data_IF_710530746587
#
_entry.id   IF_710530746587
#
_cell.length_a   1.000
_cell.length_b   1.000
_cell.length_c   1.000
_cell.angle_alpha   90.00
_cell.angle_beta   90.00
_cell.angle_gamma   90.00
#
_symmetry.space_group_name_H-M   'P 1'
#
loop_
_entity.id
_entity.type
_entity.pdbx_description
1 polymer ?
#
# COMPACT_ATOMS: atom_id res chain seq x y z
N UNK A 1 21.32 17.73 9.24
CA UNK A 1 19.99 16.52 8.51
C UNK A 1 21.03 16.36 7.30
N UNK A 2 21.28 14.59 7.33
CA UNK A 2 21.41 13.53 6.46
C UNK A 2 21.02 13.77 5.29
N UNK A 3 21.78 13.80 4.24
CA UNK A 3 20.89 14.37 3.25
C UNK A 3 20.91 13.37 2.24
N UNK A 4 21.48 12.33 2.37
CA UNK A 4 21.10 10.80 1.97
C UNK A 4 20.34 9.56 2.54
N UNK A 5 19.61 10.15 3.24
CA UNK A 5 18.42 9.40 4.58
C UNK A 5 17.09 9.14 3.69
N UNK A 6 17.00 7.83 3.67
CA UNK A 6 15.35 7.15 2.92
C UNK A 6 14.34 7.39 4.05
N UNK A 7 12.79 8.02 3.96
CA UNK A 7 12.86 7.45 5.22
C UNK A 7 11.35 7.32 4.66
N UNK A 8 10.58 6.19 4.93
CA UNK A 8 9.82 4.93 4.20
C UNK A 8 8.37 5.22 5.62
N UNK A 9 7.40 4.97 5.00
CA UNK A 9 6.12 5.09 5.44
C UNK A 9 5.08 4.42 4.39
N UNK A 10 4.47 3.17 5.72
CA UNK A 10 3.16 2.50 4.63
C UNK A 10 2.34 3.14 5.68
N UNK A 11 0.88 2.99 5.36
CA UNK A 11 -0.12 3.20 5.77
C UNK A 11 -1.32 2.66 4.98
N UNK A 12 -2.88 2.15 6.02
CA UNK A 12 -3.85 1.25 5.18
C UNK A 12 -4.04 2.53 3.91
N UNK A 13 -4.68 3.58 4.15
CA UNK A 13 -5.70 4.54 3.41
C UNK A 13 -4.56 5.76 3.13
N UNK A 14 -3.29 6.06 3.22
CA UNK A 14 -2.83 7.27 2.69
C UNK A 14 -2.33 7.94 3.96
N UNK A 15 -1.82 9.59 3.82
CA UNK A 15 -1.09 10.29 4.74
C UNK A 15 -2.30 11.08 5.01
N UNK A 16 -3.23 11.07 3.83
CA UNK A 16 -4.06 12.56 3.65
C UNK A 16 -5.92 11.80 3.50
N UNK A 17 -6.51 12.48 3.79
CA UNK A 17 -8.45 11.93 3.75
C UNK A 17 -8.74 11.62 5.01
N UNK A 18 -9.83 11.44 4.76
CA UNK A 18 -11.13 11.01 5.65
C UNK A 18 -10.74 9.98 7.12
N UNK A 19 -9.76 8.78 5.94
CA UNK A 19 -9.68 7.46 6.51
C UNK A 19 -7.87 7.41 6.68
N UNK A 20 -7.58 8.35 6.88
CA UNK A 20 -5.68 8.58 6.99
C UNK A 20 -5.29 8.16 8.22
N UNK A 21 -6.04 8.43 9.51
CA UNK A 21 -5.60 7.88 10.68
C UNK A 21 -6.25 6.57 11.30
N UNK A 22 -6.82 6.35 10.55
CA UNK A 22 -8.12 4.41 10.66
C UNK A 22 -6.88 3.29 10.42
N UNK A 23 -7.02 2.45 10.98
CA UNK A 23 -5.88 0.95 11.21
C UNK A 23 -7.04 0.34 9.80
N UNK A 24 -6.22 -0.34 8.80
CA UNK A 24 -6.22 -1.13 8.13
C UNK A 24 -6.56 -2.81 8.20
N UNK A 25 -7.15 -3.27 7.81
CA UNK A 25 -6.85 -5.01 7.41
C UNK A 25 -7.06 -5.23 5.73
N UNK A 26 -6.51 -6.42 5.32
CA UNK A 26 -6.93 -7.07 3.99
C UNK A 26 -7.98 -7.40 3.89
N UNK A 27 -9.44 -7.18 4.42
CA UNK A 27 -10.57 -7.89 4.15
C UNK A 27 -11.56 -6.43 4.14
N UNK A 28 -10.32 -5.01 4.55
CA UNK A 28 -11.30 -4.05 4.46
C UNK A 28 -11.05 -3.38 3.36
N UNK A 29 -9.46 -3.35 2.66
CA UNK A 29 -9.26 -2.82 1.63
C UNK A 29 -9.64 -3.59 0.21
N UNK A 30 -9.95 -5.21 0.39
CA UNK A 30 -10.83 -5.80 -0.47
C UNK A 30 -11.97 -4.95 -0.69
N UNK A 31 -12.91 -5.27 0.26
CA UNK A 31 -13.97 -4.61 0.29
C UNK A 31 -14.37 -3.03 0.07
N UNK A 32 -13.28 -1.87 0.31
CA UNK A 32 -13.11 -0.99 -0.23
C UNK A 32 -12.76 -0.44 -1.61
N UNK A 33 -11.76 -1.40 -2.16
CA UNK A 33 -11.45 -1.52 -3.81
C UNK A 33 -12.02 -1.89 -4.67
N UNK A 34 -13.48 -2.36 -3.79
CA UNK A 34 -14.44 -3.48 -4.67
C UNK A 34 -13.98 -5.12 -5.24
N UNK A 35 -12.66 -5.02 -4.70
CA UNK A 35 -11.67 -6.33 -4.89
C UNK A 35 -13.20 -7.82 -4.39
N UNK A 36 -13.76 -6.93 -3.60
CA UNK A 36 -14.77 -8.85 -3.28
C UNK A 36 -15.97 -8.82 -3.81
N UNK A 37 -16.41 -7.65 -4.57
CA UNK A 37 -17.50 -7.38 -5.03
C UNK A 37 -16.91 -8.20 -6.59
N UNK A 38 -16.15 -7.96 -7.06
CA UNK A 38 -15.55 -8.34 -8.07
C UNK A 38 -15.30 -10.14 -8.06
N UNK A 39 -14.73 -10.72 -6.84
CA UNK A 39 -14.39 -11.92 -7.06
C UNK A 39 -15.60 -12.58 -6.24
N UNK A 40 -16.85 -12.19 -5.96
CA UNK A 40 -18.43 -12.74 -5.69
C UNK A 40 -18.94 -12.93 -7.15
N UNK A 41 -18.70 -12.17 -8.19
CA UNK A 41 -19.14 -12.36 -9.48
C UNK A 41 -19.94 -10.87 -9.85
N UNK A 42 -19.92 -9.80 -9.08
CA UNK A 42 -20.45 -9.01 -9.28
C UNK A 42 -21.74 -8.10 -8.42
N UNK A 43 -22.29 -7.15 -8.73
CA UNK A 43 -22.80 -6.04 -7.87
C UNK A 43 -24.27 -6.96 -7.52
N UNK A 44 -24.65 -7.68 -8.46
CA UNK A 44 -25.74 -8.56 -7.82
C UNK A 44 -25.58 -9.97 -6.99
N UNK A 45 -24.13 -10.24 -6.78
CA UNK A 45 -23.89 -11.32 -5.97
C UNK A 45 -23.86 -11.00 -4.34
N UNK A 46 -23.22 -11.99 -3.85
CA UNK A 46 -22.54 -11.82 -2.28
C UNK A 46 -21.03 -11.52 -2.86
N UNK A 47 -20.53 -10.61 -2.10
CA UNK A 47 -18.92 -9.92 -1.90
C UNK A 47 -18.29 -11.22 -1.54
N UNK A 48 -17.13 -11.86 -2.08
CA UNK A 48 -16.41 -12.72 -1.93
C UNK A 48 -14.66 -12.29 -1.55
N UNK A 49 -14.23 -12.26 -0.27
CA UNK A 49 -13.26 -12.22 0.10
C UNK A 49 -12.06 -13.06 -0.82
N UNK A 50 -11.46 -12.51 -1.63
CA UNK A 50 -9.84 -13.60 -2.13
C UNK A 50 -9.14 -13.98 -0.74
N UNK A 51 -8.96 -14.93 -0.98
CA UNK A 51 -7.87 -15.88 0.27
C UNK A 51 -6.55 -15.54 0.14
N UNK A 52 -5.92 -15.64 1.26
CA UNK A 52 -3.99 -15.21 1.27
C UNK A 52 -3.87 -14.15 1.00
N UNK A 53 -4.40 -13.05 1.55
CA UNK A 53 -4.47 -11.10 2.19
C UNK A 53 -3.79 -10.82 0.60
N UNK A 54 -4.17 -10.26 -0.30
CA UNK A 54 -3.70 -9.81 -1.63
C UNK A 54 -3.74 -8.72 -1.56
N UNK A 55 -4.51 -7.97 -0.35
CA UNK A 55 -4.27 -6.19 -0.32
C UNK A 55 -3.14 -6.16 0.69
N UNK A 56 -2.70 -6.70 1.61
CA UNK A 56 -1.39 -7.12 2.42
C UNK A 56 -0.27 -7.21 1.73
N UNK A 57 -0.39 -7.95 1.05
CA UNK A 57 0.57 -8.81 0.24
C UNK A 57 1.11 -7.76 -0.93
N UNK A 58 0.14 -7.30 -1.96
CA UNK A 58 0.48 -6.06 -2.37
C UNK A 58 0.99 -4.54 -2.06
N UNK A 59 0.62 -4.47 -0.82
CA UNK A 59 1.39 -3.35 -0.05
C UNK A 59 2.78 -3.57 -0.05
N UNK A 60 2.91 -4.80 0.63
CA UNK A 60 4.10 -5.06 1.10
C UNK A 60 5.14 -4.89 -0.09
N UNK A 61 4.20 -6.07 -1.16
CA UNK A 61 5.28 -5.37 -2.45
C UNK A 61 5.99 -4.42 -3.14
N UNK A 62 4.62 -3.46 -2.52
CA UNK A 62 4.41 -2.15 -3.16
C UNK A 62 6.02 -1.39 -2.67
N UNK A 63 6.19 -1.53 -0.88
CA UNK A 63 6.61 -0.88 -0.03
C UNK A 63 8.13 -1.17 -0.40
N UNK A 64 8.21 -2.70 -0.33
CA UNK A 64 9.73 -3.12 -0.37
C UNK A 64 10.10 -2.66 -2.10
N UNK A 65 9.32 -2.73 -2.97
CA UNK A 65 9.85 -1.84 -4.39
C UNK A 65 9.97 -0.64 -4.24
N UNK A 66 9.31 0.05 -3.79
CA UNK A 66 9.84 1.21 -3.40
C UNK A 66 10.75 1.95 -2.56
N UNK A 67 11.56 0.87 -1.62
CA UNK A 67 12.79 1.38 -1.13
C UNK A 67 13.80 0.65 -1.53
N UNK A 68 13.80 -0.15 -2.35
CA UNK A 68 14.54 -0.81 -3.30
C UNK A 68 14.95 0.49 -4.39
N UNK A 69 13.83 1.08 -4.94
CA UNK A 69 13.88 1.87 -6.13
C UNK A 69 14.87 3.08 -5.60
N UNK A 70 14.43 3.61 -3.98
CA UNK A 70 14.97 4.69 -3.70
C UNK A 70 16.71 4.70 -3.58
N UNK A 71 16.67 3.33 -3.16
CA UNK A 71 18.39 2.84 -2.79
C UNK A 71 19.02 3.02 -4.02
N UNK A 72 18.23 2.27 -5.04
CA UNK A 72 19.03 2.77 -6.26
C UNK A 72 19.10 4.17 -6.55
N UNK A 73 18.53 4.76 -6.23
CA UNK A 73 18.19 6.32 -6.94
C UNK A 73 19.66 7.19 -5.84
N UNK A 74 19.57 6.88 -4.72
CA UNK A 74 20.58 7.04 -3.50
C UNK A 74 21.78 6.87 -3.84
N UNK A 75 22.04 5.58 -4.41
CA UNK A 75 23.74 5.15 -5.02
C UNK A 75 24.17 5.95 -6.52
N UNK A 76 23.05 6.31 -7.17
CA UNK A 76 23.42 7.20 -8.35
C UNK A 76 23.35 8.73 -8.14
N UNK A 77 22.64 9.20 -7.05
CA UNK A 77 22.81 10.57 -6.69
C UNK A 77 23.42 11.18 -5.51
N UNK A 78 23.67 10.06 -4.76
CA UNK A 78 24.16 10.30 -3.30
C UNK A 78 22.74 11.24 -2.36
N UNK A 79 21.90 10.95 -2.89
CA UNK A 79 20.73 11.67 -2.46
C UNK A 79 19.24 10.75 -1.95
N UNK A 80 18.82 10.84 -0.86
CA UNK A 80 17.81 10.07 -0.21
C UNK A 80 16.60 10.47 -0.65
N UNK A 81 15.31 10.24 0.62
CA UNK A 81 14.19 10.71 -0.16
C UNK A 81 12.86 9.96 0.86
N UNK A 82 11.87 10.82 0.36
CA UNK A 82 10.64 10.64 1.08
C UNK A 82 10.11 9.40 0.52
N UNK A 83 9.31 8.71 1.15
CA UNK A 83 8.44 7.52 0.17
C UNK A 83 7.04 7.22 1.36
N UNK A 84 6.32 7.53 0.64
CA UNK A 84 4.72 6.79 0.91
C UNK A 84 4.23 6.18 0.22
N UNK A 85 3.23 4.84 1.04
CA UNK A 85 2.98 3.94 0.26
C UNK A 85 1.61 3.61 0.93
N UNK A 86 0.71 3.34 0.24
CA UNK A 86 -0.78 2.91 1.12
C UNK A 86 -1.06 1.04 0.33
N UNK A 87 -2.04 0.61 1.52
CA UNK A 87 -2.28 -0.29 1.18
C UNK A 87 -3.95 -0.56 0.29
N UNK A 88 -4.48 0.79 0.20
CA UNK A 88 -5.44 0.89 -0.75
C UNK A 88 -5.84 2.20 -1.29
#
# INVERSE_FOLDING_TARGET
>A
MNPSIIYASNSGFGPEGEWSRNGSMDAVCQAMSGAAVAQGGGPSHEPVLIENCPADQSGAWNFAFSIVSALFHRERTGRGQWLQTSQL
#
